data_IF_354725210467
#
_entry.id   IF_354725210467
#
_cell.length_a   1.000
_cell.length_b   1.000
_cell.length_c   1.000
_cell.angle_alpha   90.00
_cell.angle_beta   90.00
_cell.angle_gamma   90.00
#
_symmetry.space_group_name_H-M   'P 1'
#
loop_
_entity.id
_entity.type
_entity.pdbx_description
1 polymer ?
#
# COMPACT_ATOMS: atom_id res chain seq x y z
N UNK A 1 -16.41 5.85 -6.38
CA UNK A 1 -17.05 4.90 -5.21
C UNK A 1 -15.67 4.47 -5.16
N UNK A 2 -15.05 3.93 -4.20
CA UNK A 2 -14.37 3.12 -3.24
C UNK A 2 -15.00 2.81 -1.95
N UNK A 3 -14.73 0.88 -2.34
CA UNK A 3 -15.33 0.48 -1.00
C UNK A 3 -13.99 0.79 -0.02
N UNK A 4 -14.51 0.61 1.42
CA UNK A 4 -13.79 0.88 2.64
C UNK A 4 -13.49 -0.82 3.00
N UNK A 5 -12.16 -0.88 3.40
CA UNK A 5 -12.36 -1.78 3.94
C UNK A 5 -12.67 -2.32 5.32
N UNK A 6 -11.95 -3.00 6.40
CA UNK A 6 -12.93 -3.00 7.48
C UNK A 6 -12.13 -1.89 8.49
N UNK A 7 -10.52 -2.03 8.49
CA UNK A 7 -9.32 -1.13 9.19
C UNK A 7 -10.00 0.45 9.23
N UNK A 8 -10.42 0.94 8.02
CA UNK A 8 -10.78 2.07 7.86
C UNK A 8 -11.76 2.42 8.39
N UNK A 9 -12.62 1.72 8.22
CA UNK A 9 -14.15 1.40 8.55
C UNK A 9 -14.60 1.85 10.04
N UNK A 10 -13.42 0.89 10.80
CA UNK A 10 -13.29 0.82 12.27
C UNK A 10 -12.50 2.33 12.64
N UNK A 11 -12.15 2.83 12.13
CA UNK A 11 -11.35 4.07 12.34
C UNK A 11 -12.51 4.93 12.25
N UNK A 12 -13.12 5.23 10.88
CA UNK A 12 -14.18 6.46 11.14
C UNK A 12 -15.70 5.86 11.97
N UNK A 13 -15.77 4.76 12.25
CA UNK A 13 -16.81 4.51 13.73
C UNK A 13 -16.21 4.91 14.85
N UNK A 14 -14.83 4.88 14.79
CA UNK A 14 -14.37 5.47 16.30
C UNK A 14 -14.57 7.28 16.55
N UNK A 15 -14.71 7.82 15.63
CA UNK A 15 -14.60 9.07 15.11
C UNK A 15 -15.74 9.88 14.61
N UNK A 16 -16.79 8.71 14.91
CA UNK A 16 -18.17 8.89 14.15
C UNK A 16 -19.12 10.18 15.23
N UNK A 17 -19.13 9.92 16.54
CA UNK A 17 -19.63 11.07 17.41
C UNK A 17 -19.05 12.75 17.42
N UNK A 18 -17.86 12.52 17.09
CA UNK A 18 -17.35 14.17 16.52
C UNK A 18 -17.46 14.47 15.18
N UNK A 19 -18.57 13.58 14.01
CA UNK A 19 -18.45 14.26 12.59
C UNK A 19 -19.61 15.19 12.64
N UNK A 20 -19.18 16.38 12.22
CA UNK A 20 -20.14 17.48 11.72
C UNK A 20 -20.08 17.88 10.26
N UNK A 21 -21.58 18.07 9.93
CA UNK A 21 -21.39 18.70 8.68
C UNK A 21 -20.89 17.99 7.08
N UNK A 22 -21.68 16.54 7.81
CA UNK A 22 -20.90 15.06 6.76
C UNK A 22 -19.57 15.30 6.46
N UNK A 23 -18.56 15.97 7.33
CA UNK A 23 -17.46 15.70 7.38
C UNK A 23 -17.08 13.74 8.32
N UNK A 24 -16.00 13.40 7.92
CA UNK A 24 -15.47 12.66 8.39
C UNK A 24 -15.02 12.67 9.50
N UNK A 25 -14.12 13.71 8.99
CA UNK A 25 -12.87 14.59 10.43
C UNK A 25 -13.36 15.68 10.15
N UNK A 26 -13.69 16.65 10.75
CA UNK A 26 -13.95 18.16 10.93
C UNK A 26 -12.83 18.69 11.68
N UNK A 27 -12.45 19.96 11.11
CA UNK A 27 -11.49 20.81 11.34
C UNK A 27 -9.89 20.30 10.83
N UNK A 28 -10.28 19.31 10.33
CA UNK A 28 -8.84 18.36 9.52
C UNK A 28 -8.20 19.50 7.94
N UNK A 29 -6.99 20.15 8.43
CA UNK A 29 -6.55 20.34 7.19
C UNK A 29 -5.37 19.77 6.90
N UNK A 30 -4.42 19.97 5.71
CA UNK A 30 -3.24 19.35 4.94
C UNK A 30 -1.97 19.57 6.42
N UNK A 31 -2.38 20.92 7.03
CA UNK A 31 -1.29 21.58 8.01
C UNK A 31 -1.30 20.68 9.06
N UNK A 32 -2.94 20.69 9.61
CA UNK A 32 -2.93 20.13 10.77
C UNK A 32 -2.46 18.64 11.02
N UNK A 33 -2.26 18.18 9.86
CA UNK A 33 -1.91 16.64 9.93
C UNK A 33 -0.38 16.26 9.55
N UNK A 34 0.59 17.50 9.09
CA UNK A 34 1.69 17.42 8.40
C UNK A 34 2.52 17.54 9.91
N UNK A 35 2.31 18.78 10.56
CA UNK A 35 3.09 18.79 11.79
C UNK A 35 3.26 17.77 12.72
N UNK A 36 1.86 16.99 13.24
CA UNK A 36 1.95 15.80 14.14
C UNK A 36 2.91 14.50 13.41
N UNK A 37 2.60 14.33 12.21
CA UNK A 37 3.29 13.36 11.30
C UNK A 37 4.85 13.29 11.38
N UNK A 38 5.54 14.84 10.96
CA UNK A 38 6.77 15.07 11.56
C UNK A 38 7.22 14.41 12.43
N UNK A 39 6.37 15.10 13.55
CA UNK A 39 7.09 14.92 14.86
C UNK A 39 6.89 13.57 15.16
N UNK A 40 6.12 12.89 14.82
CA UNK A 40 6.47 10.85 15.11
C UNK A 40 7.18 10.58 14.60
N UNK A 41 7.56 10.68 13.17
CA UNK A 41 8.77 10.13 12.49
C UNK A 41 10.11 10.93 13.12
N UNK A 42 10.24 11.86 13.87
CA UNK A 42 11.40 11.66 14.41
C UNK A 42 11.77 11.40 15.92
N UNK A 43 10.51 11.26 16.59
CA UNK A 43 10.53 10.10 17.86
C UNK A 43 10.74 8.97 17.49
N UNK A 44 10.18 8.44 16.45
CA UNK A 44 10.77 7.45 15.61
C UNK A 44 12.12 6.57 15.10
N UNK A 45 12.78 8.22 15.35
CA UNK A 45 13.87 7.93 14.97
C UNK A 45 14.38 7.57 13.23
N UNK A 46 13.12 8.00 12.97
CA UNK A 46 13.63 8.07 11.13
C UNK A 46 14.13 8.71 10.67
N UNK A 47 14.82 9.16 9.97
CA UNK A 47 15.96 9.83 9.27
C UNK A 47 15.10 10.59 7.71
N UNK A 48 14.74 9.45 7.20
CA UNK A 48 14.10 9.78 5.97
C UNK A 48 13.23 11.00 5.92
N UNK A 49 12.79 11.67 4.77
CA UNK A 49 11.99 12.59 4.53
C UNK A 49 10.41 12.49 4.32
N UNK A 50 9.24 11.76 5.29
CA UNK A 50 8.67 10.88 4.81
C UNK A 50 7.55 12.14 5.29
N UNK A 51 6.88 11.96 3.99
CA UNK A 51 5.12 13.05 3.74
C UNK A 51 3.98 12.08 3.55
N UNK A 52 2.67 12.74 3.26
CA UNK A 52 1.29 11.86 3.29
C UNK A 52 1.61 11.15 1.68
N UNK A 53 2.45 11.53 1.11
CA UNK A 53 2.37 11.33 -0.53
C UNK A 53 3.37 9.90 -0.42
N UNK A 54 3.86 9.77 0.36
CA UNK A 54 4.84 8.07 1.09
C UNK A 54 3.85 7.39 1.34
N UNK A 55 2.74 7.23 2.20
CA UNK A 55 1.48 7.02 2.83
C UNK A 55 0.56 5.96 1.12
N UNK A 56 0.67 7.31 0.19
CA UNK A 56 0.25 6.43 -0.86
C UNK A 56 1.03 5.96 -1.77
N UNK A 57 1.90 5.85 -1.72
CA UNK A 57 2.89 5.16 -2.21
C UNK A 57 3.37 3.63 -1.94
N UNK A 58 3.07 3.65 -0.86
CA UNK A 58 3.20 2.37 0.45
C UNK A 58 1.85 1.38 0.39
N UNK A 59 0.47 2.43 0.08
CA UNK A 59 -0.50 1.48 -0.15
C UNK A 59 -0.17 0.72 -1.93
N UNK A 60 0.26 1.40 -2.83
CA UNK A 60 0.16 1.62 -4.23
C UNK A 60 0.85 -0.29 -4.24
N UNK A 61 2.24 0.30 -3.68
CA UNK A 61 3.40 -0.90 -3.55
C UNK A 61 3.06 -2.23 -2.77
N UNK A 62 2.01 -1.82 -2.03
CA UNK A 62 1.74 -3.45 -0.91
C UNK A 62 0.62 -3.59 -1.47
N UNK A 63 -0.49 -3.19 -2.07
CA UNK A 63 -1.72 -3.86 -2.82
C UNK A 63 -1.03 -4.43 -4.12
N UNK A 64 0.26 -3.84 -4.89
CA UNK A 64 0.57 -4.81 -5.95
C UNK A 64 0.98 -5.73 -6.05
N UNK A 65 2.10 -5.47 -4.73
CA UNK A 65 2.61 -6.90 -4.09
C UNK A 65 1.67 -7.87 -3.46
N UNK A 66 0.30 -7.93 -3.06
CA UNK A 66 -0.55 -8.36 -2.46
C UNK A 66 -1.59 -8.98 -3.76
N UNK A 67 -0.96 -8.93 -5.04
CA UNK A 67 -1.84 -9.12 -5.98
C UNK A 67 -2.97 -8.20 -6.71
N UNK A 68 -3.56 -6.82 -6.35
CA UNK A 68 -4.06 -6.36 -6.93
C UNK A 68 -3.71 -5.53 -8.03
N UNK A 69 -4.94 -6.12 -9.33
CA UNK A 69 -4.32 -5.34 -10.66
C UNK A 69 -3.86 -4.06 -10.68
N UNK A 70 -3.02 -3.88 -11.36
CA UNK A 70 -2.73 -2.24 -11.94
C UNK A 70 -3.89 -1.12 -11.86
N UNK A 71 -4.36 -1.76 -12.85
CA UNK A 71 -5.89 -0.82 -13.04
C UNK A 71 -6.28 -0.86 -11.98
N UNK A 72 -6.62 -1.79 -10.94
CA UNK A 72 -7.82 -1.40 -9.98
C UNK A 72 -6.78 -0.45 -9.16
N UNK A 73 -5.61 -0.56 -8.88
CA UNK A 73 -4.97 0.30 -7.69
C UNK A 73 -4.72 1.82 -8.40
N UNK A 74 -4.64 1.62 -9.44
CA UNK A 74 -5.20 3.07 -10.02
C UNK A 74 -5.92 3.98 -10.22
N UNK A 75 -7.46 3.32 -9.86
CA UNK A 75 -8.68 3.84 -10.08
C UNK A 75 -8.83 4.45 -8.07
N UNK A 76 -8.34 3.38 -7.19
CA UNK A 76 -7.69 3.64 -6.03
C UNK A 76 -7.91 4.83 -5.67
N UNK A 77 -6.45 4.75 -6.28
CA UNK A 77 -5.56 6.25 -6.12
C UNK A 77 -6.14 7.20 -6.36
N UNK A 78 -7.18 7.22 -7.35
CA UNK A 78 -7.97 8.72 -8.70
C UNK A 78 -6.66 8.60 -9.59
N UNK A 79 -5.96 8.06 -10.16
CA UNK A 79 -4.91 8.31 -10.97
C UNK A 79 -5.55 8.33 -12.42
N UNK A 80 -5.51 9.15 -13.27
CA UNK A 80 -6.13 9.52 -14.33
C UNK A 80 -5.65 8.82 -15.76
N UNK A 81 -3.83 8.85 -15.14
CA UNK A 81 -2.65 8.06 -16.24
C UNK A 81 -2.65 6.63 -15.01
N UNK A 82 -2.53 5.88 -15.72
CA UNK A 82 -1.73 4.32 -15.29
C UNK A 82 -0.63 4.66 -15.66
N UNK A 83 0.33 5.28 -16.61
CA UNK A 83 1.46 5.26 -16.17
C UNK A 83 2.22 5.83 -15.25
N UNK A 84 1.22 6.17 -13.91
CA UNK A 84 2.23 6.94 -12.70
C UNK A 84 1.92 5.76 -11.86
N UNK A 85 1.12 4.38 -11.92
CA UNK A 85 0.87 3.48 -11.13
C UNK A 85 2.02 2.42 -11.66
N UNK A 86 2.11 2.68 -13.11
CA UNK A 86 3.09 1.77 -13.52
C UNK A 86 4.68 1.29 -12.79
N UNK A 87 4.76 2.76 -12.41
CA UNK A 87 5.91 3.13 -11.84
C UNK A 87 6.44 1.76 -10.64
N UNK A 88 4.93 1.72 -9.40
CA UNK A 88 5.05 0.65 -8.63
C UNK A 88 5.04 -0.60 -9.15
N UNK A 89 4.82 -1.12 -10.62
CA UNK A 89 4.57 -2.15 -10.95
C UNK A 89 5.87 -3.07 -11.05
N UNK A 90 7.09 -2.11 -11.39
CA UNK A 90 8.47 -2.55 -11.50
C UNK A 90 8.80 -3.23 -10.50
N UNK A 91 8.30 -2.78 -9.09
CA UNK A 91 8.70 -3.58 -8.01
C UNK A 91 7.96 -4.69 -7.76
N UNK A 92 7.04 -4.64 -8.18
CA UNK A 92 6.20 -5.74 -8.17
C UNK A 92 6.45 -7.19 -8.63
N UNK A 93 7.24 -6.24 -10.41
CA UNK A 93 7.43 -7.09 -10.91
C UNK A 93 8.63 -8.48 -10.90
N UNK A 94 9.48 -7.54 -10.64
CA UNK A 94 11.05 -8.04 -10.00
C UNK A 94 10.98 -8.64 -8.53
N UNK A 95 9.45 -8.98 -7.67
CA UNK A 95 9.17 -9.55 -6.72
C UNK A 95 8.80 -10.68 -7.27
N UNK A 96 7.86 -10.89 -8.28
CA UNK A 96 7.40 -12.12 -9.27
C UNK A 96 8.22 -13.04 -9.45
N UNK A 97 9.20 -12.24 -10.36
CA UNK A 97 11.00 -13.12 -11.32
C UNK A 97 11.41 -13.82 -9.87
N UNK A 98 11.52 -13.27 -8.35
CA UNK A 98 12.22 -13.82 -7.63
C UNK A 98 11.40 -14.54 -7.17
N UNK A 99 9.85 -14.55 -6.72
CA UNK A 99 9.00 -15.84 -6.43
C UNK A 99 8.95 -16.96 -7.44
N UNK A 100 9.26 -16.23 -8.39
CA UNK A 100 9.21 -17.97 -9.93
C UNK A 100 10.89 -18.24 -9.69
N UNK A 101 11.59 -17.61 -9.36
CA UNK A 101 12.84 -18.65 -9.42
C UNK A 101 12.73 -19.51 -8.21
N UNK A 102 12.23 -18.84 -6.73
CA UNK A 102 12.10 -19.47 -5.74
C UNK A 102 11.20 -20.79 -6.16
N UNK A 103 10.46 -20.97 -6.39
CA UNK A 103 9.21 -21.84 -7.00
C UNK A 103 10.05 -23.03 -7.86
N UNK A 104 10.61 -22.32 -8.81
CA UNK A 104 10.95 -23.17 -9.70
C UNK A 104 12.10 -24.38 -9.55
N UNK A 105 13.00 -23.75 -8.08
CA UNK A 105 14.17 -24.20 -7.68
C UNK A 105 13.27 -25.46 -6.85
N UNK A 106 12.42 -24.97 -5.89
CA UNK A 106 11.97 -26.09 -5.20
C UNK A 106 11.57 -26.76 -6.12
N UNK A 107 10.70 -26.97 -7.22
CA UNK A 107 10.19 -27.75 -8.51
C UNK A 107 11.25 -29.04 -8.78
N UNK A 108 12.19 -28.17 -9.49
CA UNK A 108 13.64 -29.08 -9.44
C UNK A 108 14.12 -30.08 -8.44
N UNK A 109 14.19 -29.38 -7.00
CA UNK A 109 14.68 -30.44 -6.62
C UNK A 109 13.69 -31.45 -6.04
N UNK A 110 12.24 -31.40 -5.77
CA UNK A 110 11.21 -32.24 -6.09
C UNK A 110 11.27 -33.28 -7.03
N UNK A 111 11.50 -33.08 -8.32
CA UNK A 111 12.14 -33.62 -9.73
C UNK A 111 13.01 -34.61 -9.36
N UNK A 112 14.19 -34.32 -9.24
CA UNK A 112 15.20 -34.58 -8.82
C UNK A 112 15.31 -35.86 -7.94
N UNK A 113 15.03 -35.73 -6.88
CA UNK A 113 14.00 -36.57 -5.30
C UNK A 113 13.02 -37.75 -6.27
N UNK A 114 12.18 -37.58 -7.12
CA UNK A 114 11.66 -38.68 -7.39
C UNK A 114 12.46 -39.24 -8.98
N UNK A 115 13.30 -38.98 -9.44
CA UNK A 115 13.92 -39.16 -10.50
C UNK A 115 15.48 -40.15 -9.77
N UNK A 116 15.63 -39.91 -8.83
CA UNK A 116 16.31 -40.46 -7.93
C UNK A 116 16.15 -41.61 -7.18
N UNK A 117 14.90 -41.67 -6.77
CA UNK A 117 14.19 -42.83 -6.20
C UNK A 117 13.60 -43.86 -7.21
#
# INVERSE_FOLDING_TARGET
>A
QVKLLDIPLQIIERYRPQQENNLVFPNLNYWSVCKPLKKMIKECGITKSISFHCARHGFATLALSKGMPIESVSRVLGHTNIVTTQLYAKITIQKIDDDLTKFGNKLNQSFNNISMG
#
